data_IF_694641413975
#
_entry.id   IF_694641413975
#
_cell.length_a   1.000
_cell.length_b   1.000
_cell.length_c   1.000
_cell.angle_alpha   90.00
_cell.angle_beta   90.00
_cell.angle_gamma   90.00
#
_symmetry.space_group_name_H-M   'P 1'
#
loop_
_entity.id
_entity.type
_entity.pdbx_description
1 polymer ?
#
# COMPACT_ATOMS: atom_id res chain seq x y z
N UNK A 1 16.31 21.03 -8.03
CA UNK A 1 17.55 20.23 -7.70
C UNK A 1 18.06 20.30 -6.18
N UNK A 2 17.81 19.66 -5.43
CA UNK A 2 18.47 19.67 -4.20
C UNK A 2 20.11 19.03 -3.95
N UNK A 3 20.85 20.41 -3.80
CA UNK A 3 22.05 19.87 -4.26
C UNK A 3 22.66 19.40 -2.10
N UNK A 4 22.56 17.84 -2.35
CA UNK A 4 23.73 17.29 -1.29
C UNK A 4 24.71 17.54 -1.10
N UNK A 5 24.97 18.47 -0.27
CA UNK A 5 26.24 19.08 0.54
C UNK A 5 26.99 17.77 1.63
N UNK A 6 26.96 16.88 1.71
CA UNK A 6 28.00 15.87 2.63
C UNK A 6 29.14 16.62 2.74
N UNK A 7 29.16 17.78 3.75
CA UNK A 7 30.43 18.09 4.13
C UNK A 7 31.55 17.51 4.97
N UNK A 8 32.73 17.06 4.35
CA UNK A 8 33.71 15.68 5.08
C UNK A 8 34.16 16.32 5.95
N UNK A 9 34.24 16.49 7.47
CA UNK A 9 35.01 16.78 8.32
C UNK A 9 35.91 15.35 8.65
N UNK A 10 37.15 15.18 8.29
CA UNK A 10 38.15 14.20 8.50
C UNK A 10 38.50 15.11 9.95
N UNK A 11 38.41 14.16 10.80
CA UNK A 11 39.10 14.06 12.43
C UNK A 11 39.54 13.13 12.19
N UNK A 12 40.79 12.69 12.38
CA UNK A 12 42.26 11.94 12.96
C UNK A 12 42.18 11.67 14.52
N UNK A 13 42.02 10.51 15.01
CA UNK A 13 42.16 10.01 16.00
C UNK A 13 40.62 9.84 16.77
N UNK A 14 39.85 8.27 16.30
CA UNK A 14 39.71 7.56 17.85
C UNK A 14 38.94 6.57 17.13
N UNK A 15 38.87 5.29 17.63
CA UNK A 15 38.68 4.06 16.82
C UNK A 15 36.83 4.25 17.27
N UNK A 16 35.86 4.74 16.18
CA UNK A 16 34.72 4.20 16.65
C UNK A 16 34.09 4.35 15.28
N UNK A 17 33.92 2.63 14.34
CA UNK A 17 33.43 2.51 13.26
C UNK A 17 31.66 3.05 13.59
N UNK A 18 32.06 3.94 13.27
CA UNK A 18 30.04 4.28 12.70
C UNK A 18 29.38 4.05 11.28
N UNK A 19 28.54 3.03 11.77
CA UNK A 19 27.70 2.09 10.75
C UNK A 19 26.43 3.40 9.91
N UNK A 20 27.17 4.46 9.01
CA UNK A 20 26.26 5.03 8.81
C UNK A 20 25.43 4.34 7.59
N UNK A 21 24.42 3.29 8.14
CA UNK A 21 23.52 3.29 7.08
C UNK A 21 22.77 4.51 6.71
N UNK A 22 23.18 4.34 5.42
CA UNK A 22 21.79 6.03 5.12
C UNK A 22 20.18 4.54 5.20
N UNK A 23 19.62 5.23 5.85
CA UNK A 23 18.58 4.55 5.92
C UNK A 23 17.52 5.37 4.79
N UNK A 24 17.08 3.91 3.56
CA UNK A 24 16.65 4.36 2.31
C UNK A 24 15.30 5.69 2.83
N UNK A 25 15.28 6.85 2.42
CA UNK A 25 14.02 7.44 2.68
C UNK A 25 12.54 6.79 2.00
N UNK A 26 11.66 6.93 2.96
CA UNK A 26 9.65 6.73 2.43
C UNK A 26 9.45 7.90 1.89
N UNK A 27 9.01 7.26 0.77
CA UNK A 27 8.16 8.41 -0.24
C UNK A 27 7.00 8.31 -0.21
N UNK A 28 5.93 7.84 1.22
CA UNK A 28 5.18 8.13 1.14
C UNK A 28 4.51 9.35 2.02
N UNK A 29 3.73 10.04 1.91
CA UNK A 29 3.21 11.47 2.60
C UNK A 29 3.25 11.20 3.99
N UNK A 30 2.34 10.33 4.49
CA UNK A 30 2.19 10.01 5.74
C UNK A 30 2.39 8.25 5.66
N UNK A 31 2.35 7.62 7.40
CA UNK A 31 1.69 6.53 8.01
C UNK A 31 0.40 6.02 8.16
N UNK A 32 -0.25 7.35 8.42
CA UNK A 32 -1.91 6.94 8.96
C UNK A 32 -2.42 6.72 7.46
N UNK A 33 -3.81 5.98 8.07
CA UNK A 33 -4.72 4.84 7.20
C UNK A 33 -5.37 5.86 6.01
N UNK A 34 -5.17 7.40 6.71
CA UNK A 34 -6.02 8.64 5.32
C UNK A 34 -5.02 8.53 4.42
N UNK A 35 -3.83 9.51 4.51
CA UNK A 35 -2.76 9.67 3.90
C UNK A 35 -2.28 8.07 2.99
N UNK A 36 -2.37 7.32 3.69
CA UNK A 36 -1.73 6.21 2.71
C UNK A 36 -3.14 5.92 1.42
N UNK A 37 -4.10 5.48 2.13
CA UNK A 37 -5.49 5.64 1.28
C UNK A 37 -5.66 6.44 -0.12
N UNK A 38 -5.28 7.85 0.19
CA UNK A 38 -5.23 8.60 -0.75
C UNK A 38 -4.28 8.73 -1.64
N UNK A 39 -2.63 8.44 -1.45
CA UNK A 39 -1.63 8.03 -1.99
C UNK A 39 -1.91 6.83 -3.02
N UNK A 40 -2.68 5.45 -2.86
CA UNK A 40 -2.82 4.49 -3.10
C UNK A 40 -3.99 4.76 -4.35
N UNK A 41 -4.82 5.66 -3.28
CA UNK A 41 -5.84 5.91 -4.82
C UNK A 41 -5.85 6.92 -6.20
N UNK A 42 -4.70 7.89 -5.46
CA UNK A 42 -4.28 8.83 -6.43
C UNK A 42 -3.41 7.95 -7.40
N UNK A 43 -2.54 7.16 -6.87
CA UNK A 43 -1.68 6.31 -8.04
C UNK A 43 -2.48 4.79 -8.92
N UNK A 44 -1.61 4.21 -9.40
CA UNK A 44 -2.07 3.34 -10.17
C UNK A 44 -2.96 2.46 -10.32
N UNK A 45 -3.59 2.43 -8.63
CA UNK A 45 -4.49 1.62 -8.47
C UNK A 45 -5.46 1.79 -8.69
N UNK A 46 -6.50 2.58 -8.51
CA UNK A 46 -7.60 3.09 -8.51
C UNK A 46 -8.08 2.96 -10.52
N UNK A 47 -7.08 3.34 -11.44
CA UNK A 47 -6.94 3.10 -12.72
C UNK A 47 -7.14 1.77 -13.30
N UNK A 48 -6.39 1.09 -12.96
CA UNK A 48 -6.35 -0.68 -13.05
C UNK A 48 -7.44 -0.99 -12.74
N UNK A 49 -7.79 -0.96 -10.82
CA UNK A 49 -8.54 -2.27 -10.58
C UNK A 49 -10.08 -1.91 -10.58
N UNK A 50 -10.39 -0.35 -10.11
CA UNK A 50 -11.84 0.48 -10.32
C UNK A 50 -12.02 0.63 -11.77
N UNK A 51 -11.44 1.38 -12.44
CA UNK A 51 -11.71 1.67 -13.75
C UNK A 51 -11.58 0.87 -14.77
N UNK A 52 -10.73 0.24 -15.35
CA UNK A 52 -10.15 -0.70 -15.99
C UNK A 52 -10.82 -1.98 -16.10
N UNK A 53 -10.42 -2.37 -14.70
CA UNK A 53 -11.06 -3.88 -14.47
C UNK A 53 -12.50 -4.32 -13.53
N UNK A 54 -13.17 -3.05 -13.37
CA UNK A 54 -14.13 -3.13 -12.89
C UNK A 54 -14.44 -3.81 -11.50
N UNK A 55 -13.35 -4.43 -11.10
CA UNK A 55 -13.01 -5.21 -9.66
C UNK A 55 -14.28 -4.65 -8.51
N UNK A 56 -14.44 -3.53 -8.36
CA UNK A 56 -15.11 -2.62 -7.87
C UNK A 56 -16.48 -2.30 -7.78
N UNK A 57 -17.15 -3.00 -8.93
CA UNK A 57 -18.63 -2.95 -9.58
C UNK A 57 -19.73 -3.42 -8.50
N UNK A 58 -20.89 -2.63 -7.87
CA UNK A 58 -21.66 -3.34 -7.16
C UNK A 58 -22.22 -4.82 -8.09
N UNK A 59 -22.21 -5.92 -7.04
CA UNK A 59 -22.29 -7.48 -6.89
C UNK A 59 -21.04 -8.02 -7.94
N UNK A 60 -19.83 -7.68 -8.56
CA UNK A 60 -19.47 -7.95 -9.24
C UNK A 60 -18.44 -9.20 -8.66
N UNK A 61 -18.48 -10.24 -9.14
CA UNK A 61 -18.26 -11.46 -8.30
C UNK A 61 -16.19 -12.05 -9.29
N UNK A 62 -15.81 -12.30 -7.93
CA UNK A 62 -14.13 -12.98 -8.40
C UNK A 62 -14.21 -13.97 -7.14
N UNK A 63 -13.31 -14.94 -7.29
CA UNK A 63 -13.20 -15.31 -6.63
C UNK A 63 -14.50 -16.66 -5.97
N UNK A 64 -15.81 -16.32 -6.97
CA UNK A 64 -17.19 -16.84 -5.89
C UNK A 64 -17.41 -15.52 -5.32
N UNK A 65 -16.40 -14.56 -4.85
CA UNK A 65 -17.28 -13.22 -3.75
C UNK A 65 -17.89 -12.20 -4.49
N UNK A 66 -19.39 -12.10 -4.56
CA UNK A 66 -20.17 -10.76 -5.19
C UNK A 66 -19.03 -9.45 -4.05
N UNK A 67 -19.00 -8.32 -4.63
CA UNK A 67 -18.39 -7.25 -3.87
C UNK A 67 -19.69 -7.07 -3.59
N UNK A 68 -19.79 -6.53 -1.97
CA UNK A 68 -20.94 -6.39 -1.32
C UNK A 68 -21.53 -5.07 -1.14
N UNK A 69 -20.83 -3.69 -1.87
CA UNK A 69 -21.33 -2.32 -1.42
C UNK A 69 -21.48 -2.50 -3.29
N UNK A 70 -21.96 -0.75 -2.81
CA UNK A 70 -22.32 -0.43 -3.81
C UNK A 70 -21.23 0.08 -4.89
N UNK A 71 -21.06 0.24 -5.96
CA UNK A 71 -19.57 0.38 -6.78
C UNK A 71 -19.17 1.74 -6.48
N UNK A 72 -17.71 1.57 -6.41
CA UNK A 72 -16.75 2.66 -6.75
C UNK A 72 -16.37 3.24 -7.18
N UNK A 73 -17.06 4.52 -7.56
CA UNK A 73 -17.04 5.41 -8.97
C UNK A 73 -15.81 6.02 -9.07
N UNK A 74 -15.44 6.87 -7.73
CA UNK A 74 -14.41 7.59 -7.85
C UNK A 74 -13.27 7.52 -7.09
N UNK A 75 -12.26 8.32 -6.58
CA UNK A 75 -11.19 8.27 -6.36
C UNK A 75 -11.57 8.56 -5.14
N UNK A 76 -12.37 9.08 -4.47
CA UNK A 76 -12.83 9.58 -2.70
C UNK A 76 -12.94 8.31 -2.58
N UNK A 77 -13.46 7.89 -2.89
CA UNK A 77 -14.87 6.68 -2.07
C UNK A 77 -13.80 5.08 -2.12
N UNK A 78 -12.94 5.03 -3.66
CA UNK A 78 -12.01 3.91 -2.90
C UNK A 78 -11.15 4.55 -2.01
N UNK A 79 -10.46 5.60 -1.78
CA UNK A 79 -9.53 5.92 -0.30
C UNK A 79 -10.60 5.99 0.54
N UNK A 80 -11.73 6.18 0.76
CA UNK A 80 -12.11 5.91 2.18
C UNK A 80 -12.51 4.16 2.14
N UNK A 81 -12.48 3.81 1.39
CA UNK A 81 -12.87 2.05 1.46
C UNK A 81 -11.29 1.77 1.47
N UNK A 82 -9.97 2.02 1.18
CA UNK A 82 -9.06 1.46 1.58
C UNK A 82 -8.81 1.81 3.10
N UNK A 83 -9.08 3.43 3.16
CA UNK A 83 -8.88 3.72 4.48
C UNK A 83 -9.60 2.64 5.71
N UNK A 84 -10.55 2.18 5.51
CA UNK A 84 -11.54 1.29 6.35
C UNK A 84 -10.90 0.36 6.28
N UNK A 85 -10.35 -0.43 5.61
CA UNK A 85 -9.51 -1.44 5.44
C UNK A 85 -8.39 -1.58 6.07
N UNK A 86 -7.40 -0.58 6.32
CA UNK A 86 -6.13 -0.14 6.83
C UNK A 86 -6.09 -0.22 8.05
N UNK A 87 -7.42 0.22 8.81
CA UNK A 87 -8.05 0.95 9.85
C UNK A 87 -8.28 -0.61 11.03
N UNK A 88 -9.23 -1.63 10.18
CA UNK A 88 -9.90 -2.44 10.90
C UNK A 88 -9.74 -3.79 9.66
N UNK A 89 -8.55 -4.03 9.59
CA UNK A 89 -8.56 -5.10 8.52
C UNK A 89 -8.78 -6.43 8.97
N UNK A 90 -9.43 -7.77 8.74
CA UNK A 90 -9.54 -8.89 9.28
C UNK A 90 -8.09 -9.82 9.06
N UNK A 91 -7.07 -9.32 8.22
CA UNK A 91 -5.77 -10.08 8.95
C UNK A 91 -4.88 -9.02 8.02
N UNK A 92 -3.71 -9.22 8.95
CA UNK A 92 -2.31 -8.16 8.25
C UNK A 92 -1.19 -8.94 8.23
N UNK A 93 -0.52 -8.72 7.67
CA UNK A 93 1.11 -9.55 7.87
C UNK A 93 2.13 -8.56 7.25
N UNK A 94 3.20 -8.54 7.87
CA UNK A 94 4.55 -7.72 7.28
C UNK A 94 5.06 -9.01 5.77
N UNK A 95 5.15 -8.44 4.93
CA UNK A 95 5.90 -8.67 3.61
C UNK A 95 7.43 -8.51 3.76
N UNK A 96 8.35 -8.77 2.82
CA UNK A 96 9.44 -8.72 2.34
C UNK A 96 9.30 -7.57 1.48
N UNK A 97 10.96 -6.72 1.57
CA UNK A 97 10.69 -5.23 1.08
C UNK A 97 9.73 -4.23 1.98
N UNK A 98 9.50 -4.48 2.84
CA UNK A 98 9.47 -3.37 4.26
C UNK A 98 7.97 -3.37 3.53
N UNK A 99 7.47 -4.34 3.30
CA UNK A 99 5.39 -4.26 2.38
C UNK A 99 5.27 -4.52 3.36
N UNK A 100 3.84 -4.32 4.02
CA UNK A 100 2.84 -4.96 4.36
C UNK A 100 1.23 -5.21 3.73
N UNK A 101 0.75 -6.34 4.05
CA UNK A 101 -0.58 -6.71 3.18
C UNK A 101 -1.58 -6.85 4.63
N UNK A 102 -2.63 -6.37 4.01
CA UNK A 102 -3.83 -6.16 4.64
C UNK A 102 -4.95 -6.79 3.44
N UNK A 103 -5.99 -7.79 4.24
CA UNK A 103 -7.04 -8.16 3.94
C UNK A 103 -8.44 -8.02 4.50
N UNK A 104 -9.03 -7.91 3.71
CA UNK A 104 -10.59 -7.27 4.00
C UNK A 104 -11.40 -8.80 3.44
N UNK A 105 -12.18 -10.12 4.49
CA UNK A 105 -12.71 -11.08 3.90
C UNK A 105 -14.13 -10.54 3.34
N UNK A 106 -14.68 -9.64 3.93
CA UNK A 106 -16.29 -9.65 3.34
C UNK A 106 -16.06 -8.74 1.96
N UNK A 107 -15.19 -8.13 1.17
CA UNK A 107 -14.98 -7.82 -0.40
C UNK A 107 -14.01 -8.52 -1.00
N UNK A 108 -13.55 -9.52 0.01
CA UNK A 108 -12.19 -9.78 -0.57
C UNK A 108 -10.86 -9.36 -0.88
N UNK A 109 -10.58 -8.02 -0.68
CA UNK A 109 -9.58 -7.26 -0.53
C UNK A 109 -8.52 -6.96 -0.31
N UNK A 110 -7.43 -6.65 -1.21
CA UNK A 110 -6.11 -6.88 -0.67
C UNK A 110 -5.54 -5.92 -1.05
N UNK A 111 -5.20 -5.27 0.78
CA UNK A 111 -4.26 -3.61 -0.13
C UNK A 111 -2.63 -4.62 0.44
N UNK A 112 -1.82 -3.83 -0.62
CA UNK A 112 -0.38 -3.73 -0.25
C UNK A 112 0.09 -2.14 0.12
N UNK A 113 1.13 -2.39 1.45
CA UNK A 113 1.49 -1.01 1.52
C UNK A 113 3.24 -1.22 1.24
N UNK A 114 3.58 0.06 0.93
CA UNK A 114 4.96 0.11 0.47
C UNK A 114 5.47 1.25 1.16
N UNK A 115 5.86 1.44 1.98
CA UNK A 115 6.29 3.30 2.00
C UNK A 115 7.59 3.65 1.12
N UNK A 116 8.24 2.81 0.43
CA UNK A 116 9.20 3.04 -1.06
C UNK A 116 8.47 2.99 -2.25
N UNK A 117 7.34 3.41 -2.43
CA UNK A 117 6.59 3.11 -3.65
C UNK A 117 6.23 5.05 -3.59
N UNK A 118 6.11 5.41 -4.54
CA UNK A 118 5.71 6.88 -5.22
C UNK A 118 3.88 7.07 -4.45
N UNK A 119 3.06 6.21 -4.70
CA UNK A 119 1.53 5.74 -4.66
C UNK A 119 1.96 4.79 -3.60
N UNK A 120 2.52 4.91 -2.57
CA UNK A 120 2.31 3.64 -1.23
C UNK A 120 2.02 2.19 -1.71
N UNK A 121 1.54 1.95 -2.82
CA UNK A 121 1.21 0.33 -2.74
C UNK A 121 0.36 0.52 -4.12
N UNK A 122 -1.22 -0.32 -3.75
CA UNK A 122 -1.96 -1.04 -4.14
C UNK A 122 -2.79 -1.62 -3.27
N UNK A 123 -4.22 -1.41 -3.90
CA UNK A 123 -5.30 -2.32 -3.50
C UNK A 123 -6.22 -2.52 -4.31
N UNK A 124 -6.69 -4.14 -4.62
CA UNK A 124 -7.45 -4.94 -5.39
C UNK A 124 -7.92 -6.34 -5.07
N UNK A 125 -8.87 -6.78 -6.02
CA UNK A 125 -9.47 -8.28 -5.53
C UNK A 125 -8.58 -9.22 -6.41
N UNK A 126 -8.40 -9.73 -5.61
CA UNK A 126 -7.18 -11.27 -6.56
C UNK A 126 -8.29 -12.29 -6.96
N UNK A 127 -7.93 -12.81 -8.08
CA UNK A 127 -8.62 -13.87 -8.54
C UNK A 127 -8.35 -15.47 -8.18
N UNK A 128 -7.75 -14.91 -6.70
CA UNK A 128 -7.48 -16.72 -5.99
C UNK A 128 -7.99 -15.36 -4.24
N UNK A 129 -8.71 -15.00 -4.25
CA UNK A 129 -9.04 -15.04 -3.32
C UNK A 129 -7.93 -14.28 -2.15
N UNK A 130 -8.82 -14.75 -1.24
CA UNK A 130 -7.38 -15.10 0.58
C UNK A 130 -6.26 -16.18 0.18
N UNK A 131 -6.01 -17.11 -0.83
CA UNK A 131 -5.32 -17.79 -1.23
C UNK A 131 -3.81 -16.67 -1.74
N UNK A 132 -4.56 -15.87 -2.54
CA UNK A 132 -3.62 -14.84 -3.33
C UNK A 132 -2.85 -13.65 -1.94
N UNK A 133 -3.65 -13.19 -0.78
CA UNK A 133 -2.94 -12.81 0.37
C UNK A 133 -2.08 -13.49 1.05
N UNK A 134 -2.82 -15.17 1.20
CA UNK A 134 -1.73 -15.95 1.78
C UNK A 134 -0.25 -16.60 1.49
N UNK A 135 -0.72 -16.32 -0.20
CA UNK A 135 1.10 -16.21 -0.84
C UNK A 135 1.92 -14.85 -0.90
N UNK A 136 1.11 -13.82 -0.13
CA UNK A 136 2.50 -12.77 -0.40
C UNK A 136 3.41 -12.89 1.02
N UNK A 137 4.58 -12.86 -0.05
CA UNK A 137 6.07 -12.81 0.55
C UNK A 137 6.48 -11.68 1.02
#
# INVERSE_FOLDING_TARGET
MALSSCLRIIAAGALIGLLVGCAEADTCPGDDPASIARAIADGHAYRKHVVQSGEFSAGRRIDGLAFPLASIDTRADFAAFIADILADPDRDKRLANRRHGYWDENTGTVVIYNARAADCGTAFRPDRGVRYYQNLN
#
